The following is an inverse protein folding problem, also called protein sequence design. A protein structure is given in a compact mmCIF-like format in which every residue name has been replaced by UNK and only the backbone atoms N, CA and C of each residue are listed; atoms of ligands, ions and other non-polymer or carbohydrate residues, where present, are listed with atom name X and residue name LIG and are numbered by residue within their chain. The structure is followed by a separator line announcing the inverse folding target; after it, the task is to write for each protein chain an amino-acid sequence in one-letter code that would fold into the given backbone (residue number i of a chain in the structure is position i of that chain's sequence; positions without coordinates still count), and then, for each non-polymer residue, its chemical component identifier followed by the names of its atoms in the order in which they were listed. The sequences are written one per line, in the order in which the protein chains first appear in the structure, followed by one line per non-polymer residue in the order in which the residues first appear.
data_IF_893210967529
#
_entry.id   IF_893210967529
#
_cell.length_a   1.000
_cell.length_b   1.000
_cell.length_c   1.000
_cell.angle_alpha   90.00
_cell.angle_beta   90.00
_cell.angle_gamma   90.00
#
_symmetry.space_group_name_H-M   'P 1'
#
loop_
_entity.id
_entity.type
_entity.pdbx_description
1 polymer ?
#
# COMPACT_ATOMS: atom_id res chain seq x y z
N UNK A 1 20.96 30.62 -14.25
CA UNK A 1 20.00 31.37 -13.79
C UNK A 1 19.67 31.53 -12.43
N UNK A 2 19.96 32.27 -11.12
CA UNK A 2 20.29 31.49 -10.30
C UNK A 2 18.82 32.46 -9.19
N UNK A 3 18.45 31.18 -8.40
CA UNK A 3 17.17 31.95 -7.77
C UNK A 3 17.56 31.44 -6.36
N UNK A 4 17.72 32.27 -5.40
CA UNK A 4 18.20 32.53 -3.93
C UNK A 4 17.25 31.36 -3.12
N UNK A 5 18.13 31.27 -2.15
CA UNK A 5 17.64 31.13 -0.49
C UNK A 5 17.72 32.32 -0.16
N UNK A 6 16.50 32.49 1.17
CA UNK A 6 16.34 33.59 1.80
C UNK A 6 15.75 32.21 3.33
N UNK A 7 17.07 32.39 4.12
CA UNK A 7 16.40 31.79 5.54
C UNK A 7 16.24 32.94 6.28
N UNK A 8 15.22 33.04 7.15
CA UNK A 8 14.71 34.30 8.05
C UNK A 8 15.07 33.53 9.45
N UNK A 9 16.06 34.17 9.68
CA UNK A 9 16.47 33.92 10.99
C UNK A 9 15.92 35.07 12.04
N UNK A 10 14.97 34.48 13.30
CA UNK A 10 14.41 34.89 13.97
C UNK A 10 14.56 35.48 15.06
N UNK A 11 16.05 36.11 15.81
CA UNK A 11 16.47 36.04 16.81
C UNK A 11 15.69 36.43 18.11
N UNK A 12 15.17 35.71 19.08
CA UNK A 12 13.88 36.13 19.98
C UNK A 12 15.06 36.13 21.47
N UNK A 13 15.55 37.77 21.43
CA UNK A 13 15.76 37.98 22.86
C UNK A 13 14.78 37.98 23.95
N UNK A 14 15.14 36.70 25.28
CA UNK A 14 14.25 37.05 26.35
C UNK A 14 15.33 37.39 27.65
N UNK A 15 15.36 38.48 27.99
CA UNK A 15 16.31 38.64 28.99
C UNK A 15 15.08 37.77 30.54
N UNK A 16 16.24 36.94 30.80
CA UNK A 16 15.38 36.22 32.17
C UNK A 16 16.19 36.79 33.20
N UNK A 17 15.96 37.72 34.42
CA UNK A 17 15.85 37.78 35.63
C UNK A 17 16.20 36.19 36.66
N UNK A 18 17.12 36.06 37.28
CA UNK A 18 17.38 35.19 37.87
C UNK A 18 16.94 35.41 39.62
N UNK A 19 15.91 34.98 39.66
CA UNK A 19 15.56 34.83 41.00
C UNK A 19 14.92 33.45 41.75
N UNK A 20 15.61 32.52 42.52
CA UNK A 20 14.93 31.38 43.30
C UNK A 20 14.11 30.75 43.20
N UNK A 21 13.91 29.82 42.38
CA UNK A 21 12.82 28.82 42.45
C UNK A 21 13.89 27.27 42.54
N UNK A 22 14.45 26.79 43.66
CA UNK A 22 15.29 25.62 43.62
C UNK A 22 13.69 25.02 44.52
N UNK A 23 13.47 23.54 44.15
CA UNK A 23 13.04 22.41 44.96
C UNK A 23 11.32 22.25 44.63
N UNK A 24 10.64 22.89 43.65
CA UNK A 24 9.68 22.09 43.42
C UNK A 24 9.70 21.39 41.63
N UNK A 25 10.87 21.66 40.85
CA UNK A 25 10.42 21.42 39.67
C UNK A 25 11.18 19.86 39.64
N UNK A 26 11.59 19.16 40.33
CA UNK A 26 12.16 17.65 40.21
C UNK A 26 11.39 16.72 40.37
N UNK A 27 10.00 16.81 41.10
CA UNK A 27 8.62 15.82 40.89
C UNK A 27 7.78 16.05 40.06
N UNK A 28 7.47 17.31 39.01
CA UNK A 28 7.15 16.79 37.89
C UNK A 28 7.71 16.72 36.72
N UNK A 29 8.93 16.71 36.43
CA UNK A 29 9.77 15.42 35.53
C UNK A 29 9.48 14.42 35.44
N UNK A 30 9.77 13.87 36.44
CA UNK A 30 9.77 12.38 36.99
C UNK A 30 7.95 11.81 36.51
N UNK A 31 7.24 12.58 36.61
CA UNK A 31 5.59 12.38 35.87
C UNK A 31 4.96 12.78 34.28
N UNK A 32 5.75 13.65 33.81
CA UNK A 32 6.14 13.89 32.87
C UNK A 32 6.78 12.63 31.48
N UNK A 33 7.66 12.39 32.44
CA UNK A 33 9.10 11.80 31.47
C UNK A 33 8.15 10.08 31.51
N UNK A 34 7.44 9.88 33.05
CA UNK A 34 6.88 8.09 33.23
C UNK A 34 5.52 8.26 32.06
N UNK A 35 4.77 9.45 31.88
CA UNK A 35 3.72 9.53 31.08
C UNK A 35 3.97 9.41 29.61
N UNK A 36 5.32 9.67 28.80
CA UNK A 36 6.12 9.62 27.52
C UNK A 36 6.59 8.66 27.38
N UNK A 37 6.88 7.32 28.71
CA UNK A 37 7.89 6.13 28.17
C UNK A 37 6.57 5.08 28.24
N UNK A 38 5.63 5.60 29.37
CA UNK A 38 4.22 4.90 28.99
C UNK A 38 3.48 4.68 27.89
N UNK A 39 3.20 6.05 27.12
CA UNK A 39 2.52 6.05 25.85
C UNK A 39 3.41 5.82 24.91
N UNK A 40 4.69 5.63 24.42
CA UNK A 40 5.42 5.03 23.65
C UNK A 40 5.54 3.83 24.24
N UNK A 41 5.14 3.05 25.22
CA UNK A 41 4.95 1.55 24.99
C UNK A 41 3.93 0.97 24.95
N UNK A 42 2.45 1.85 25.00
CA UNK A 42 1.57 1.74 24.37
C UNK A 42 0.82 1.59 23.10
N UNK A 43 1.47 2.51 22.09
CA UNK A 43 2.00 2.27 20.95
C UNK A 43 2.63 0.91 20.22
N UNK A 44 1.96 0.29 20.93
CA UNK A 44 2.04 -1.17 20.30
C UNK A 44 2.56 -1.45 18.74
N UNK A 45 3.20 -0.83 17.74
CA UNK A 45 3.04 -0.68 16.67
C UNK A 45 2.71 -2.33 16.26
N UNK A 46 1.29 -2.47 15.34
CA UNK A 46 0.77 -3.79 14.97
C UNK A 46 2.53 -3.79 14.52
N UNK A 47 3.01 -4.92 14.89
CA UNK A 47 4.10 -5.29 13.67
C UNK A 47 3.77 -5.99 12.32
N UNK A 48 3.63 -5.07 11.29
CA UNK A 48 3.95 -5.31 10.41
C UNK A 48 3.74 -7.10 9.77
N UNK A 49 2.85 -7.39 9.64
CA UNK A 49 3.15 -9.08 9.90
C UNK A 49 3.52 -9.41 8.43
N UNK A 50 4.76 -10.09 7.96
CA UNK A 50 4.98 -10.48 6.98
C UNK A 50 4.05 -12.19 6.27
N UNK A 51 3.56 -11.81 5.44
CA UNK A 51 3.03 -13.28 4.96
C UNK A 51 3.81 -14.10 3.69
N UNK A 52 3.69 -15.34 4.14
CA UNK A 52 4.59 -15.56 2.75
C UNK A 52 3.36 -16.44 2.14
N UNK A 53 3.05 -16.30 0.78
CA UNK A 53 1.85 -16.82 -0.17
C UNK A 53 2.71 -17.74 -0.60
N UNK A 54 2.75 -19.11 -0.90
CA UNK A 54 2.98 -20.07 -1.99
C UNK A 54 2.09 -20.40 -2.90
N UNK A 55 2.22 -20.68 -4.06
CA UNK A 55 1.35 -21.46 -5.29
C UNK A 55 1.47 -22.51 -4.78
N UNK A 56 0.06 -23.48 -5.42
CA UNK A 56 -0.11 -24.90 -4.79
C UNK A 56 0.82 -26.21 -5.08
N UNK A 57 1.48 -25.40 -6.47
CA UNK A 57 2.98 -26.37 -6.11
C UNK A 57 4.29 -26.14 -5.43
N UNK A 58 3.78 -25.15 -4.48
CA UNK A 58 5.05 -24.36 -3.55
C UNK A 58 6.43 -24.24 -4.20
N UNK A 59 6.80 -24.68 -5.86
CA UNK A 59 7.80 -24.04 -6.21
C UNK A 59 7.94 -22.63 -5.91
N UNK A 60 6.72 -21.29 -6.16
CA UNK A 60 7.05 -20.11 -5.92
C UNK A 60 6.17 -19.36 -4.58
N UNK A 61 7.40 -18.96 -3.91
CA UNK A 61 6.54 -17.97 -2.54
C UNK A 61 6.75 -16.50 -2.94
N UNK A 62 6.08 -15.76 -2.61
CA UNK A 62 6.04 -14.84 -2.56
C UNK A 62 5.88 -14.00 -0.96
N UNK A 63 6.82 -13.33 -0.38
CA UNK A 63 6.80 -12.77 1.01
C UNK A 63 6.69 -11.22 0.85
N UNK A 64 5.67 -10.95 1.42
CA UNK A 64 4.98 -9.24 1.47
C UNK A 64 4.43 -9.09 3.02
N UNK A 65 4.44 -8.08 3.30
CA UNK A 65 3.79 -7.46 4.41
C UNK A 65 2.62 -6.83 4.17
N UNK A 66 1.71 -7.65 5.04
CA UNK A 66 0.21 -6.97 4.76
C UNK A 66 -0.19 -6.31 5.67
N UNK A 67 -0.94 -5.71 4.59
CA UNK A 67 -1.79 -4.25 5.38
C UNK A 67 -2.39 -4.34 6.40
N UNK A 68 -1.82 -3.20 7.61
CA UNK A 68 -3.19 -3.50 8.82
C UNK A 68 -3.99 -4.00 9.43
N UNK A 69 -4.70 -3.26 8.43
CA UNK A 69 -6.22 -3.38 8.41
C UNK A 69 -6.97 -4.88 7.84
N UNK A 70 -5.75 -5.74 7.12
CA UNK A 70 -6.07 -6.87 6.91
C UNK A 70 -5.73 -7.83 8.01
N UNK A 71 -5.14 -7.27 8.99
CA UNK A 71 -5.57 -8.39 10.53
C UNK A 71 -6.68 -7.88 11.46
N UNK A 72 -7.54 -7.20 10.87
CA UNK A 72 -8.33 -6.77 11.59
C UNK A 72 -9.96 -7.75 11.40
N UNK A 73 -10.94 -7.50 12.64
CA UNK A 73 -11.36 -8.81 13.06
C UNK A 73 -12.82 -9.29 11.72
N UNK A 74 -13.02 -7.54 11.18
CA UNK A 74 -13.69 -7.76 9.67
C UNK A 74 -13.03 -7.71 8.59
N UNK A 75 -12.67 -8.99 8.25
CA UNK A 75 -12.00 -9.10 7.12
C UNK A 75 -12.35 -10.67 6.61
N UNK A 76 -12.60 -10.71 5.39
CA UNK A 76 -12.50 -11.74 4.16
C UNK A 76 -11.45 -12.40 3.86
N UNK A 77 -10.83 -13.52 4.12
CA UNK A 77 -9.34 -13.93 2.97
C UNK A 77 -10.50 -14.79 1.93
N UNK A 78 -10.08 -14.83 0.52
CA UNK A 78 -10.49 -16.31 0.42
C UNK A 78 -8.92 -16.63 -0.46
N UNK A 79 -8.92 -17.90 -1.04
CA UNK A 79 -8.16 -18.24 -1.70
C UNK A 79 -7.99 -19.03 -2.96
N UNK A 80 -8.12 -18.75 -4.52
CA UNK A 80 -8.67 -19.45 -5.41
C UNK A 80 -7.23 -19.80 -6.43
N UNK A 81 -7.88 -21.53 -6.56
CA UNK A 81 -6.30 -22.07 -7.65
C UNK A 81 -7.18 -22.59 -8.89
N UNK A 82 -6.71 -22.27 -9.83
CA UNK A 82 -6.93 -23.28 -11.01
C UNK A 82 -6.29 -23.08 -12.56
N UNK A 83 -6.84 -23.37 -13.43
CA UNK A 83 -6.35 -23.35 -14.66
C UNK A 83 -6.72 -22.87 -15.76
N UNK A 84 -6.53 -21.72 -16.43
CA UNK A 84 -7.19 -20.99 -16.77
C UNK A 84 -7.39 -21.10 -18.46
N UNK A 85 -8.04 -20.29 -18.79
CA UNK A 85 -8.30 -21.22 -20.73
C UNK A 85 -7.00 -21.52 -21.25
N UNK A 86 -6.44 -20.65 -21.26
CA UNK A 86 -5.10 -20.71 -22.25
C UNK A 86 -3.88 -22.00 -21.39
N UNK A 87 -4.51 -23.14 -20.28
CA UNK A 87 -3.87 -24.11 -19.78
C UNK A 87 -2.76 -23.55 -18.63
N UNK A 88 -2.91 -22.23 -18.26
CA UNK A 88 -1.73 -21.89 -17.51
C UNK A 88 -1.99 -21.78 -15.72
N UNK A 89 -1.29 -21.86 -15.16
CA UNK A 89 -1.68 -21.95 -13.32
C UNK A 89 -1.98 -21.13 -12.71
N UNK A 90 -2.80 -20.81 -12.67
CA UNK A 90 -2.72 -19.72 -11.38
C UNK A 90 -3.73 -19.62 -9.78
N UNK A 91 -2.79 -19.12 -8.86
CA UNK A 91 -3.36 -19.11 -7.34
C UNK A 91 -3.34 -17.72 -7.28
N UNK A 92 -4.29 -17.16 -6.40
CA UNK A 92 -4.81 -15.45 -5.79
C UNK A 92 -5.27 -15.94 -4.68
N UNK A 93 -4.87 -15.13 -4.01
CA UNK A 93 -5.26 -14.59 -2.32
C UNK A 93 -6.05 -13.44 -2.49
N UNK A 94 -7.55 -13.21 -1.83
CA UNK A 94 -7.84 -12.21 -1.33
C UNK A 94 -8.05 -11.85 -0.05
N UNK A 95 -8.06 -10.47 0.21
CA UNK A 95 -8.12 -10.30 1.71
C UNK A 95 -8.95 -8.66 1.34
N UNK A 96 -10.30 -8.78 2.06
CA UNK A 96 -11.46 -7.65 1.30
C UNK A 96 -11.70 -7.27 2.84
N UNK A 97 -12.14 -5.87 2.97
CA UNK A 97 -12.35 -5.61 4.38
C UNK A 97 -14.11 -5.70 4.58
N UNK A 98 -14.80 -6.08 4.98
CA UNK A 98 -16.08 -6.18 5.30
C UNK A 98 -17.06 -7.45 4.32
N UNK A 99 -16.34 -7.20 3.31
CA UNK A 99 -16.85 -8.13 2.33
C UNK A 99 -16.42 -9.07 1.48
N UNK A 100 -16.64 -9.97 0.51
CA UNK A 100 -16.31 -10.13 -0.62
C UNK A 100 -16.75 -9.98 -1.76
N UNK A 101 -18.21 -9.23 -1.72
CA UNK A 101 -18.80 -8.80 -2.86
C UNK A 101 -17.85 -6.75 -3.35
N UNK A 102 -17.78 -6.90 -4.31
CA UNK A 102 -17.00 -5.83 -5.15
C UNK A 102 -17.86 -4.76 -4.70
N UNK A 103 -18.71 -4.67 -4.50
CA UNK A 103 -19.61 -3.74 -4.26
C UNK A 103 -19.66 -2.97 -3.07
N UNK A 104 -19.65 -3.89 -1.90
CA UNK A 104 -19.33 -3.08 -0.72
C UNK A 104 -18.15 -2.78 -0.27
N UNK A 105 -16.58 -3.61 -0.08
CA UNK A 105 -15.26 -3.44 0.15
C UNK A 105 -15.37 -2.08 -0.12
N UNK A 106 -14.41 -2.18 0.67
CA UNK A 106 -13.64 -0.32 1.07
C UNK A 106 -12.25 -0.60 0.83
N UNK A 107 -11.52 -1.89 1.73
CA UNK A 107 -10.03 -2.25 1.00
C UNK A 107 -10.13 -3.57 0.82
N UNK A 108 -9.09 -3.47 -0.22
CA UNK A 108 -8.46 -4.92 -0.73
C UNK A 108 -7.14 -5.02 -0.94
N UNK A 109 -6.90 -6.21 -0.87
CA UNK A 109 -5.38 -6.46 -1.18
C UNK A 109 -5.67 -7.91 -1.71
N UNK A 110 -4.41 -8.37 -2.71
CA UNK A 110 -4.65 -9.66 -3.37
C UNK A 110 -2.71 -9.64 -3.81
N UNK A 111 -2.92 -11.20 -3.83
CA UNK A 111 -1.42 -11.68 -4.23
C UNK A 111 -1.85 -12.35 -5.67
N UNK A 112 -1.38 -12.37 -6.63
CA UNK A 112 -1.66 -13.17 -7.96
C UNK A 112 -0.50 -13.99 -8.55
N UNK A 113 -0.75 -15.01 -8.73
CA UNK A 113 0.29 -15.75 -9.18
C UNK A 113 0.08 -16.74 -10.20
N UNK A 114 0.74 -16.66 -11.28
CA UNK A 114 0.82 -17.22 -12.67
C UNK A 114 1.96 -17.90 -13.52
N UNK A 115 1.79 -18.90 -13.92
CA UNK A 115 2.79 -19.93 -14.05
C UNK A 115 2.60 -19.61 -16.11
N UNK A 116 3.79 -19.91 -16.55
CA UNK A 116 3.54 -19.99 -17.62
C UNK A 116 3.77 -18.56 -18.90
N UNK A 117 4.23 -17.74 -18.23
CA UNK A 117 4.17 -16.37 -18.77
C UNK A 117 5.17 -16.16 -18.90
N UNK A 118 5.30 -15.63 -20.08
CA UNK A 118 6.47 -15.12 -20.98
C UNK A 118 6.78 -13.61 -21.44
N UNK A 119 5.29 -13.09 -21.39
CA UNK A 119 5.38 -11.71 -21.89
C UNK A 119 6.14 -10.85 -21.00
N UNK A 120 6.66 -8.80 -22.04
CA UNK A 120 6.89 -8.78 -20.96
C UNK A 120 6.58 -7.89 -20.07
N UNK A 121 6.91 -7.80 -18.82
CA UNK A 121 6.22 -6.79 -17.72
C UNK A 121 5.43 -5.84 -17.87
N UNK A 122 5.66 -5.05 -19.07
CA UNK A 122 5.43 -3.93 -19.46
C UNK A 122 3.64 -3.95 -20.01
N UNK A 123 3.55 -5.30 -20.68
CA UNK A 123 2.38 -5.51 -21.20
C UNK A 123 1.07 -5.59 -20.35
N UNK A 124 1.13 -6.48 -18.83
CA UNK A 124 0.21 -6.74 -17.51
C UNK A 124 0.45 -5.17 -17.28
N UNK A 125 1.27 -4.04 -17.38
CA UNK A 125 1.15 -2.96 -16.67
C UNK A 125 0.27 -2.04 -17.41
N UNK A 126 0.36 -2.21 -18.77
CA UNK A 126 -0.36 -1.48 -19.79
C UNK A 126 -2.54 -1.90 -19.85
N UNK A 127 -1.97 -3.22 -19.67
CA UNK A 127 -3.65 -3.83 -19.76
C UNK A 127 -4.47 -3.47 -18.44
N UNK A 128 -3.54 -3.34 -17.31
CA UNK A 128 -3.74 -2.79 -16.29
C UNK A 128 -4.44 -1.45 -16.42
N UNK A 129 -4.14 -0.72 -16.94
CA UNK A 129 -4.38 0.66 -17.15
C UNK A 129 -5.70 0.96 -18.40
N UNK A 130 -5.66 0.17 -19.20
CA UNK A 130 -6.84 -0.14 -19.66
C UNK A 130 -7.82 -0.61 -19.36
N UNK A 131 -7.76 -1.27 -18.55
CA UNK A 131 -8.85 -1.96 -17.27
C UNK A 131 -9.34 -0.28 -17.03
N UNK A 132 -8.83 0.47 -16.04
CA UNK A 132 -9.43 1.66 -15.30
C UNK A 132 -9.46 2.99 -16.54
N UNK A 133 -8.79 2.67 -17.54
CA UNK A 133 -9.82 3.55 -18.74
C UNK A 133 -10.87 3.21 -19.09
N UNK A 134 -11.58 2.09 -19.00
CA UNK A 134 -12.63 1.45 -19.41
C UNK A 134 -14.00 2.14 -18.33
N UNK A 135 -13.17 2.03 -17.08
CA UNK A 135 -14.24 2.62 -15.54
C UNK A 135 -13.90 4.05 -14.94
N UNK A 136 -12.75 4.57 -15.36
CA UNK A 136 -12.65 5.96 -14.64
C UNK A 136 -13.05 7.11 -16.01
N UNK A 137 -12.96 7.82 -15.61
CA UNK A 137 -12.93 9.13 -16.31
C UNK A 137 -11.89 9.45 -16.62
N UNK A 138 -11.05 9.68 -17.74
CA UNK A 138 -9.77 9.65 -18.73
C UNK A 138 -9.04 11.12 -18.33
N UNK A 139 -9.95 12.23 -18.06
CA UNK A 139 -9.65 13.45 -17.83
C UNK A 139 -9.31 13.25 -16.43
N UNK A 140 -9.44 12.77 -15.56
CA UNK A 140 -9.46 12.67 -13.59
C UNK A 140 -8.68 11.74 -13.69
N UNK A 141 -8.29 10.22 -14.33
CA UNK A 141 -7.63 9.65 -14.26
C UNK A 141 -5.94 9.33 -13.94
N UNK A 142 -5.42 9.71 -12.85
CA UNK A 142 -4.16 10.07 -12.64
C UNK A 142 -3.12 8.77 -12.68
N UNK A 143 -2.10 8.35 -12.99
CA UNK A 143 -1.22 7.50 -13.15
C UNK A 143 -0.03 7.78 -12.41
N UNK A 144 0.66 7.22 -11.85
CA UNK A 144 2.25 7.65 -11.33
C UNK A 144 2.98 6.15 -11.17
N UNK A 145 4.30 6.60 -11.73
CA UNK A 145 5.02 5.79 -12.12
C UNK A 145 5.88 5.63 -11.08
N UNK A 146 6.24 4.21 -9.66
CA UNK A 146 7.18 4.88 -8.90
C UNK A 146 8.10 3.61 -9.12
N UNK A 147 8.37 2.63 -9.24
CA UNK A 147 9.49 1.98 -9.47
C UNK A 147 9.20 1.27 -10.97
N UNK A 148 10.38 1.33 -12.06
CA UNK A 148 10.71 0.49 -13.43
C UNK A 148 11.73 -0.24 -13.25
N UNK A 149 11.75 -1.51 -13.69
CA UNK A 149 12.91 -2.52 -13.85
C UNK A 149 12.55 -3.35 -14.87
N UNK A 150 12.93 -4.34 -15.66
CA UNK A 150 13.02 -5.36 -16.24
C UNK A 150 12.49 -6.40 -15.88
N UNK A 151 12.60 -6.74 -14.29
CA UNK A 151 11.91 -7.66 -13.49
C UNK A 151 10.52 -7.11 -12.43
N UNK A 152 10.23 -5.66 -12.02
CA UNK A 152 9.61 -5.22 -11.39
C UNK A 152 9.13 -4.13 -11.58
N UNK A 153 7.51 -3.66 -12.17
CA UNK A 153 7.31 -2.14 -12.11
C UNK A 153 5.85 -2.26 -10.94
N UNK A 154 6.34 -1.11 -10.38
CA UNK A 154 5.59 -0.65 -9.25
C UNK A 154 4.86 0.79 -9.74
N UNK A 155 3.15 0.73 -9.44
CA UNK A 155 2.54 2.35 -9.94
C UNK A 155 1.24 2.20 -8.91
N UNK A 156 1.01 3.47 -8.70
CA UNK A 156 0.13 3.81 -8.52
C UNK A 156 -0.93 4.09 -9.67
N UNK A 157 -2.26 4.25 -9.25
CA UNK A 157 -3.56 4.54 -9.79
C UNK A 157 -4.45 5.49 -8.80
N UNK A 158 -5.04 6.55 -9.36
CA UNK A 158 -5.98 7.54 -8.53
C UNK A 158 -7.11 7.76 -9.73
N UNK A 159 -8.45 7.22 -9.56
CA UNK A 159 -9.52 7.28 -10.15
C UNK A 159 -10.47 7.61 -9.19
N UNK A 160 -10.61 8.84 -9.45
CA UNK A 160 -11.69 9.68 -8.67
C UNK A 160 -13.15 9.54 -8.58
N UNK A 161 -13.37 9.42 -9.92
CA UNK A 161 -14.81 8.91 -10.40
C UNK A 161 -14.81 7.89 -11.18
N UNK A 162 -15.58 6.36 -11.06
CA UNK A 162 -16.14 6.24 -12.06
C UNK A 162 -17.20 6.60 -13.23
N UNK A 163 -16.86 6.28 -14.10
CA UNK A 163 -17.73 6.61 -15.76
C UNK A 163 -19.42 5.91 -14.90
N UNK A 164 -19.11 4.98 -14.67
CA UNK A 164 -20.93 4.25 -14.06
C UNK A 164 -21.48 4.65 -13.09
N UNK A 165 -20.82 4.54 -11.78
CA UNK A 165 -21.03 4.95 -10.71
C UNK A 165 -20.17 6.72 -9.97
N UNK A 166 -21.07 7.68 -10.91
CA UNK A 166 -20.32 8.95 -10.62
C UNK A 166 -19.97 9.37 -9.00
N UNK A 167 -20.79 8.51 -8.44
CA UNK A 167 -20.47 8.69 -6.38
C UNK A 167 -19.14 7.78 -5.96
N UNK A 168 -18.67 6.82 -6.61
CA UNK A 168 -17.59 5.84 -6.45
C UNK A 168 -16.19 6.87 -6.99
N UNK A 169 -15.61 6.73 -6.24
CA UNK A 169 -13.98 6.82 -6.39
C UNK A 169 -13.04 5.48 -5.92
N UNK A 170 -11.75 5.45 -6.43
CA UNK A 170 -10.75 4.22 -6.95
C UNK A 170 -9.00 5.07 -5.91
N UNK A 171 -8.17 4.48 -5.53
CA UNK A 171 -7.22 4.25 -5.51
C UNK A 171 -6.37 2.78 -5.41
N UNK A 172 -5.09 3.08 -6.01
CA UNK A 172 -4.59 1.55 -5.72
C UNK A 172 -3.35 1.53 -6.20
N UNK A 173 -2.64 0.68 -5.48
CA UNK A 173 -1.29 0.72 -5.30
C UNK A 173 -0.42 -1.33 -6.32
N UNK A 174 -0.03 -1.03 -7.14
CA UNK A 174 0.19 -2.17 -7.69
C UNK A 174 1.69 -2.78 -7.49
N UNK A 175 2.08 -3.83 -7.64
CA UNK A 175 3.78 -4.03 -7.84
C UNK A 175 3.69 -5.64 -8.80
N UNK A 176 3.87 -5.73 -10.12
CA UNK A 176 4.22 -6.48 -10.92
C UNK A 176 4.84 -6.93 -11.01
N UNK A 177 5.72 -8.37 -10.88
CA UNK A 177 6.72 -8.83 -10.78
C UNK A 177 7.08 -9.81 -11.93
N UNK A 178 7.95 -9.89 -12.57
CA UNK A 178 8.68 -11.30 -13.31
C UNK A 178 9.31 -12.04 -13.01
N UNK A 179 9.54 -13.36 -12.33
CA UNK A 179 10.30 -13.84 -11.53
C UNK A 179 10.53 -15.48 -12.66
N UNK A 180 11.49 -15.55 -13.64
CA UNK A 180 11.41 -16.52 -14.43
C UNK A 180 10.34 -17.34 -15.22
N UNK A 181 9.54 -17.93 -15.17
CA UNK A 181 8.40 -18.21 -16.25
C UNK A 181 7.12 -17.76 -15.30
N UNK A 182 7.50 -17.04 -14.14
CA UNK A 182 6.36 -16.89 -13.42
C UNK A 182 5.70 -15.18 -13.12
N UNK A 183 4.87 -14.96 -13.10
CA UNK A 183 4.12 -13.22 -13.12
C UNK A 183 3.60 -13.31 -11.76
N UNK A 184 3.76 -12.49 -11.10
CA UNK A 184 3.26 -12.00 -9.47
C UNK A 184 2.70 -10.31 -9.70
N UNK A 185 1.22 -10.51 -9.59
CA UNK A 185 0.97 -9.43 -9.39
C UNK A 185 0.24 -8.84 -7.79
N UNK A 186 0.85 -7.96 -7.10
CA UNK A 186 -0.06 -7.81 -5.82
C UNK A 186 -0.18 -6.23 -5.70
N UNK A 187 -1.45 -6.05 -5.43
CA UNK A 187 -1.79 -4.62 -5.42
C UNK A 187 -2.92 -4.54 -3.99
N UNK A 188 -3.00 -3.58 -4.07
CA UNK A 188 -3.95 -3.12 -2.78
C UNK A 188 -4.81 -2.24 -3.06
N UNK A 189 -6.22 -1.95 -2.92
CA UNK A 189 -6.87 -1.09 -3.47
C UNK A 189 -7.83 -0.26 -2.13
N UNK A 190 -7.94 0.85 -2.60
CA UNK A 190 -9.25 1.61 -1.63
C UNK A 190 -10.24 2.09 -2.65
N UNK A 191 -11.16 1.79 -1.72
CA UNK A 191 -12.75 2.26 -2.19
C UNK A 191 -13.79 3.14 -1.76
N UNK A 192 -14.10 4.14 -2.58
CA UNK A 192 -14.92 4.88 -1.50
C UNK A 192 -16.19 6.01 -2.07
N UNK A 193 -16.49 7.25 -1.67
CA UNK A 193 -17.26 8.35 -2.34
C UNK A 193 -16.14 9.44 -3.35
N UNK A 194 -17.02 9.84 -4.23
CA UNK A 194 -16.19 10.22 -5.40
C UNK A 194 -15.17 11.42 -4.36
N UNK A 195 -14.37 11.22 -4.79
CA UNK A 195 -12.72 12.16 -4.76
C UNK A 195 -12.21 13.43 -5.34
N UNK A 196 -11.52 14.81 -4.72
CA UNK A 196 -10.94 15.45 -5.57
C UNK A 196 -9.90 15.86 -5.93
N UNK A 197 -9.26 15.72 -6.89
CA UNK A 197 -7.66 15.33 -7.40
C UNK A 197 -7.22 16.64 -6.30
N UNK A 198 -7.73 17.82 -5.74
CA UNK A 198 -6.91 18.72 -5.36
C UNK A 198 -6.89 18.98 -4.36
N UNK A 199 -7.89 17.81 -3.60
CA UNK A 199 -8.52 18.08 -2.00
C UNK A 199 -8.23 16.46 -1.30
N UNK A 200 -7.11 15.97 -0.84
CA UNK A 200 -6.77 15.19 -0.21
C UNK A 200 -7.30 14.92 1.09
N UNK A 201 -8.13 15.94 1.49
CA UNK A 201 -9.23 15.46 2.85
C UNK A 201 -10.37 14.68 2.01
N UNK A 202 -10.66 14.19 1.03
CA UNK A 202 -11.74 13.13 0.17
C UNK A 202 -11.09 11.98 -0.29
N UNK A 203 -10.07 12.04 0.16
CA UNK A 203 -9.18 10.56 -0.31
C UNK A 203 -9.80 9.35 0.18
N UNK A 204 -9.80 8.52 -0.41
CA UNK A 204 -10.17 7.13 0.74
C UNK A 204 -9.04 6.54 1.36
N UNK A 205 -7.70 7.27 0.59
CA UNK A 205 -6.76 6.47 1.25
C UNK A 205 -5.96 7.78 1.80
N UNK A 206 -5.40 7.62 3.20
CA UNK A 206 -4.90 8.85 3.34
C UNK A 206 -3.06 8.64 2.87
N UNK A 207 -2.45 9.94 3.43
CA UNK A 207 -0.87 9.79 2.54
C UNK A 207 0.15 8.61 3.24
N UNK A 208 -0.45 8.52 4.52
CA UNK A 208 0.52 7.52 5.41
C UNK A 208 0.56 5.62 4.55
N UNK A 209 -1.31 5.70 4.47
CA UNK A 209 -1.48 4.22 4.30
C UNK A 209 -0.74 4.45 2.76
N UNK A 210 -0.95 5.11 2.00
CA UNK A 210 -0.55 5.09 0.32
C UNK A 210 1.18 5.11 0.60
N UNK A 211 1.92 5.43 1.34
CA UNK A 211 3.50 5.41 1.49
C UNK A 211 4.07 4.33 2.02
N UNK A 212 3.37 3.33 2.82
CA UNK A 212 3.27 2.42 3.72
C UNK A 212 3.09 1.12 2.49
N UNK A 213 1.62 1.01 1.50
CA UNK A 213 1.48 0.31 0.62
C UNK A 213 2.42 0.42 -0.36
N UNK A 214 3.24 1.53 -1.26
CA UNK A 214 4.19 1.89 -2.30
C UNK A 214 5.77 1.38 -1.50
N UNK A 215 5.69 1.18 -0.06
CA UNK A 215 7.15 0.75 0.52
C UNK A 215 7.04 -0.53 0.09
N UNK A 216 6.12 -1.16 0.67
CA UNK A 216 5.81 -2.67 1.54
C UNK A 216 6.02 -3.55 -0.38
N UNK A 217 4.80 -2.89 -1.20
CA UNK A 217 5.00 -3.88 -2.64
C UNK A 217 6.52 -3.18 -3.30
N UNK A 218 7.02 -2.35 -3.14
CA UNK A 218 8.37 -1.62 -3.68
C UNK A 218 9.47 -3.06 -3.39
N UNK A 219 9.30 -3.64 -1.81
CA UNK A 219 10.16 -4.53 -1.67
C UNK A 219 9.93 -5.79 -1.10
N UNK A 220 9.12 -6.38 -2.02
CA UNK A 220 8.92 -7.97 -2.35
C UNK A 220 9.96 -8.76 -1.99
N UNK A 221 9.69 -10.02 -1.49
CA UNK A 221 10.84 -10.97 -1.19
C UNK A 221 10.26 -12.35 -2.00
N UNK A 222 10.41 -12.40 -3.31
CA UNK A 222 10.45 -14.04 -4.28
C UNK A 222 11.18 -15.47 -3.77
N UNK A 223 10.25 -15.90 -3.39
CA UNK A 223 10.99 -16.98 -2.87
C UNK A 223 10.69 -18.62 -3.44
N UNK A 224 12.09 -19.61 -3.91
CA UNK A 224 11.98 -20.31 -5.02
C UNK A 224 12.26 -21.26 -4.76
N UNK A 225 11.68 -22.39 -4.87
CA UNK A 225 11.81 -23.91 -4.22
C UNK A 225 12.03 -24.54 -5.25
N UNK A 226 13.12 -25.09 -6.11
CA UNK A 226 13.20 -25.99 -6.99
C UNK A 226 12.49 -27.23 -6.51
N UNK A 227 11.66 -27.90 -7.18
CA UNK A 227 10.68 -29.00 -6.82
C UNK A 227 11.71 -30.34 -6.73
N UNK A 228 10.85 -30.92 -4.96
CA UNK A 228 11.37 -31.94 -4.94
C UNK A 228 10.65 -33.04 -5.62
N UNK A 229 10.83 -33.24 -6.48
CA UNK A 229 10.38 -34.23 -7.41
C UNK A 229 9.77 -35.70 -6.92
#
# INVERSE_FOLDING_TARGET
MTIFNRAITYSLNLGFERKNVRIASLFILSKTVLLFLLSSILASSLAAENLTFWNPSKNIGVEVVIPAWALEKKVVSKTENGIKEDGKLYSNIKISQYSDDPSIWKKFFSIQIEEGVNDPIRVFKDIQLDVYLNYCYRESLKYNLVKETNEQIVFNIFCPEYIKNKSTGEIAVFSMVRFKNYFVKIFQQWRGEKMLANDRSTWVANDAELIEAIKSLSSLNIKFEEGKE
#
